data_IF_046120440122
#
_entry.id   IF_046120440122
#
_cell.length_a   1.000
_cell.length_b   1.000
_cell.length_c   1.000
_cell.angle_alpha   90.00
_cell.angle_beta   90.00
_cell.angle_gamma   90.00
#
_symmetry.space_group_name_H-M   'P 1'
#
loop_
_entity.id
_entity.type
_entity.pdbx_description
1 polymer ?
#
# COMPACT_ATOMS: atom_id res chain seq x y z
N UNK A 1 16.28 14.26 -24.47
CA UNK A 1 16.63 14.98 -23.50
C UNK A 1 15.49 15.10 -22.03
N UNK A 2 14.10 15.47 -22.40
CA UNK A 2 13.49 15.13 -21.13
C UNK A 2 12.87 13.97 -20.92
N UNK A 3 12.77 12.79 -21.61
CA UNK A 3 12.85 11.45 -21.46
C UNK A 3 14.01 10.95 -20.66
N UNK A 4 14.81 11.25 -21.27
CA UNK A 4 16.33 10.80 -20.48
C UNK A 4 16.43 11.22 -19.37
N UNK A 5 16.02 12.48 -18.90
CA UNK A 5 16.15 12.89 -17.40
C UNK A 5 14.95 12.12 -16.53
N UNK A 6 13.65 11.98 -17.12
CA UNK A 6 12.37 10.93 -16.39
C UNK A 6 12.79 10.05 -16.31
N UNK A 7 13.50 9.61 -16.95
CA UNK A 7 14.38 8.05 -16.74
C UNK A 7 15.55 7.96 -15.88
N UNK A 8 16.13 9.10 -15.66
CA UNK A 8 17.45 9.06 -14.80
C UNK A 8 16.77 9.18 -13.67
N UNK A 9 15.54 10.17 -13.22
CA UNK A 9 15.09 10.35 -11.97
C UNK A 9 13.98 9.21 -11.52
N UNK A 10 13.76 8.33 -12.69
CA UNK A 10 12.95 6.85 -12.07
C UNK A 10 13.93 5.92 -11.77
N UNK A 11 15.77 5.85 -12.40
CA UNK A 11 16.64 5.10 -11.80
C UNK A 11 17.30 5.25 -10.44
N UNK A 12 17.25 6.99 -10.35
CA UNK A 12 17.71 7.14 -9.05
C UNK A 12 19.42 7.18 -9.16
N UNK A 13 19.94 7.87 -8.54
CA UNK A 13 21.07 7.96 -8.23
C UNK A 13 21.83 7.79 -6.74
N UNK A 14 23.15 7.26 -6.30
CA UNK A 14 23.37 7.43 -4.95
C UNK A 14 22.81 6.24 -4.17
N UNK A 15 22.01 6.96 -2.84
CA UNK A 15 21.50 6.44 -1.92
C UNK A 15 19.72 5.98 -2.63
N UNK A 16 19.67 6.37 -3.80
CA UNK A 16 17.98 5.91 -4.17
C UNK A 16 18.12 5.33 -5.72
N UNK A 17 19.50 5.01 -5.72
CA UNK A 17 20.40 4.02 -6.77
C UNK A 17 19.57 2.31 -7.05
N UNK A 18 19.71 1.27 -8.05
CA UNK A 18 19.02 0.65 -8.26
C UNK A 18 20.05 -0.45 -7.17
N UNK A 19 21.00 -0.54 -6.98
CA UNK A 19 22.15 -1.06 -5.84
C UNK A 19 21.57 -0.95 -4.86
N UNK A 20 20.30 0.33 -4.24
CA UNK A 20 19.83 0.62 -2.97
C UNK A 20 18.74 -0.09 -2.37
N UNK A 21 17.95 -0.15 -3.39
CA UNK A 21 16.61 -1.14 -4.28
C UNK A 21 16.90 -2.47 -4.20
N UNK A 22 17.90 -3.02 -4.42
CA UNK A 22 18.44 -4.48 -3.90
C UNK A 22 18.62 -4.77 -2.92
N UNK A 23 19.33 -3.78 -2.27
CA UNK A 23 20.07 -4.22 -0.69
C UNK A 23 18.28 -3.89 0.51
N UNK A 24 17.47 -3.17 -0.62
CA UNK A 24 15.80 -3.46 0.81
C UNK A 24 15.39 -4.40 0.37
N UNK A 25 15.51 -4.99 -1.37
CA UNK A 25 14.64 -6.02 -1.44
C UNK A 25 14.80 -7.35 -0.53
N UNK A 26 16.35 -7.05 -0.43
CA UNK A 26 17.42 -8.70 0.03
C UNK A 26 16.78 -8.61 1.79
N UNK A 27 16.92 -7.55 2.35
CA UNK A 27 16.56 -7.32 3.64
C UNK A 27 14.51 -7.89 4.08
N UNK A 28 13.96 -7.59 2.90
CA UNK A 28 12.67 -7.97 2.76
C UNK A 28 12.62 -9.51 2.73
N UNK A 29 13.28 -10.03 2.10
CA UNK A 29 13.34 -11.66 1.71
C UNK A 29 13.89 -12.39 2.63
N UNK A 30 14.88 -11.58 3.90
CA UNK A 30 15.76 -12.30 5.27
C UNK A 30 14.72 -11.87 6.19
N UNK A 31 13.55 -11.00 6.10
CA UNK A 31 12.76 -10.53 7.21
C UNK A 31 11.32 -11.55 7.01
N UNK A 32 11.53 -12.45 5.70
CA UNK A 32 10.50 -13.41 5.09
C UNK A 32 9.79 -13.24 4.45
N UNK A 33 9.54 -12.36 3.89
CA UNK A 33 8.80 -11.90 2.33
C UNK A 33 9.13 -13.09 1.25
N UNK A 34 8.40 -13.74 1.12
CA UNK A 34 8.73 -14.88 -0.27
C UNK A 34 7.94 -14.43 -1.48
N UNK A 35 7.31 -13.69 -1.27
CA UNK A 35 6.25 -13.44 -2.61
C UNK A 35 7.78 -12.78 -4.01
N UNK A 36 7.56 -13.76 -4.92
CA UNK A 36 8.70 -12.75 -5.92
C UNK A 36 8.01 -12.05 -6.81
N UNK A 37 6.58 -11.68 -6.95
CA UNK A 37 5.97 -10.61 -8.05
C UNK A 37 6.34 -9.87 -6.48
N UNK A 38 5.66 -10.02 -5.43
CA UNK A 38 5.30 -8.13 -4.64
C UNK A 38 7.03 -7.68 -4.31
N UNK A 39 7.74 -8.29 -4.35
CA UNK A 39 9.38 -8.01 -4.10
C UNK A 39 9.57 -7.63 -5.87
N UNK A 40 9.22 -8.21 -6.39
CA UNK A 40 9.86 -7.72 -8.19
C UNK A 40 8.98 -6.08 -8.05
N UNK A 41 7.52 -6.04 -7.85
CA UNK A 41 7.20 -4.86 -8.03
C UNK A 41 7.48 -3.72 -6.75
N UNK A 42 7.85 -3.98 -6.27
CA UNK A 42 8.55 -2.90 -5.19
C UNK A 42 10.04 -2.61 -5.50
N UNK A 43 10.92 -3.96 -6.17
CA UNK A 43 11.77 -3.30 -6.00
C UNK A 43 12.34 -2.44 -7.61
N UNK A 44 10.96 -2.41 -8.86
CA UNK A 44 10.95 -1.79 -9.45
C UNK A 44 10.05 -0.29 -9.35
N UNK A 45 9.12 -0.32 -8.14
CA UNK A 45 8.61 1.22 -8.00
C UNK A 45 9.46 2.00 -7.44
N UNK A 46 9.46 3.50 -8.26
CA UNK A 46 11.14 4.43 -7.48
C UNK A 46 10.04 4.88 -6.42
N UNK A 47 10.16 4.61 -5.27
CA UNK A 47 9.83 4.82 -3.46
C UNK A 47 10.02 6.62 -3.35
N UNK A 48 11.38 6.53 -3.77
CA UNK A 48 11.92 8.32 -3.41
C UNK A 48 11.02 8.97 -4.37
N UNK A 49 10.32 8.69 -5.03
CA UNK A 49 9.52 9.76 -5.81
C UNK A 49 8.36 9.84 -5.04
N UNK A 50 7.38 9.57 -3.47
CA UNK A 50 6.67 9.45 -3.41
C UNK A 50 6.50 10.04 -1.85
N UNK A 51 7.95 10.57 -1.67
CA UNK A 51 8.21 11.18 -0.33
C UNK A 51 8.91 12.40 -0.70
N UNK A 52 8.99 13.50 0.26
CA UNK A 52 9.63 15.31 -0.21
C UNK A 52 11.36 14.64 -0.68
N UNK A 53 11.81 15.69 -1.02
CA UNK A 53 13.42 15.60 -1.86
C UNK A 53 14.18 15.41 -1.30
N UNK A 54 13.96 16.19 0.05
CA UNK A 54 14.55 16.71 1.44
C UNK A 54 15.02 15.08 2.04
N UNK A 55 14.19 13.87 1.74
CA UNK A 55 14.21 12.47 1.79
C UNK A 55 14.27 11.65 1.02
N UNK A 56 14.50 11.69 0.24
CA UNK A 56 14.48 11.47 -0.98
C UNK A 56 15.73 9.81 -0.77
N UNK A 57 16.99 10.45 0.04
CA UNK A 57 18.24 9.39 0.71
C UNK A 57 17.86 8.70 1.23
N UNK A 58 16.78 8.63 2.09
CA UNK A 58 16.61 7.65 3.20
C UNK A 58 15.39 6.87 2.50
N UNK A 59 14.64 7.08 1.28
CA UNK A 59 13.36 6.51 0.69
C UNK A 59 13.30 4.50 0.95
N UNK A 60 14.79 4.32 0.43
CA UNK A 60 14.52 3.02 0.70
C UNK A 60 15.32 1.94 1.73
N UNK A 61 15.54 3.11 3.21
CA UNK A 61 15.38 2.38 4.84
C UNK A 61 14.19 1.77 4.94
N UNK A 62 14.07 0.49 6.03
CA UNK A 62 12.74 0.32 5.90
C UNK A 62 11.85 1.05 7.37
N UNK A 63 11.67 2.22 6.86
CA UNK A 63 10.95 3.28 8.35
C UNK A 63 9.72 3.66 7.28
N UNK A 64 8.72 4.33 8.29
CA UNK A 64 8.11 5.33 7.70
C UNK A 64 8.73 6.50 7.88
N UNK A 65 8.16 7.48 6.62
CA UNK A 65 8.43 8.74 6.51
C UNK A 65 7.62 10.14 6.47
N UNK A 66 7.48 10.92 7.06
CA UNK A 66 6.67 12.13 6.58
C UNK A 66 6.27 12.45 5.42
N UNK A 67 5.06 12.57 4.96
CA UNK A 67 4.64 12.78 3.62
C UNK A 67 3.78 14.84 3.91
N UNK A 68 3.80 15.19 5.11
CA UNK A 68 2.88 16.11 4.86
C UNK A 68 1.70 16.07 5.84
N UNK A 69 0.81 16.73 6.12
CA UNK A 69 -0.62 16.60 6.76
C UNK A 69 -0.92 15.84 7.87
N UNK A 70 0.60 15.80 8.81
CA UNK A 70 0.35 14.80 9.93
C UNK A 70 0.45 13.15 9.35
N UNK A 71 0.87 13.13 8.22
CA UNK A 71 0.45 11.58 7.85
C UNK A 71 2.23 11.27 7.09
N UNK A 72 2.40 9.54 6.81
CA UNK A 72 3.65 9.17 6.71
C UNK A 72 3.33 8.23 5.42
N UNK A 73 4.13 8.19 4.96
CA UNK A 73 4.18 6.83 3.87
C UNK A 73 4.56 5.41 4.58
N UNK A 74 3.97 4.46 4.60
CA UNK A 74 4.57 3.67 5.47
C UNK A 74 5.59 2.43 5.03
N UNK A 75 6.42 2.00 6.42
CA UNK A 75 7.54 1.48 5.90
C UNK A 75 7.63 -0.39 4.85
N UNK A 76 8.87 -0.17 4.03
CA UNK A 76 8.95 -0.87 2.39
C UNK A 76 8.14 -2.41 3.58
N UNK A 77 8.85 -2.93 4.55
CA UNK A 77 8.46 -4.17 4.84
C UNK A 77 6.61 -4.49 4.90
N UNK A 78 6.19 -3.15 5.45
CA UNK A 78 4.69 -3.23 5.59
C UNK A 78 3.89 -3.23 4.53
N UNK A 79 4.41 -2.09 3.62
CA UNK A 79 4.31 -2.20 2.12
C UNK A 79 3.73 -3.78 1.77
N UNK A 80 5.02 -4.57 1.86
CA UNK A 80 5.42 -5.46 1.11
C UNK A 80 4.12 -6.69 1.47
N UNK A 81 4.32 -6.85 2.89
CA UNK A 81 3.59 -7.68 3.87
C UNK A 81 1.91 -7.80 3.73
N UNK A 82 1.85 -6.40 3.22
CA UNK A 82 -0.18 -6.41 3.47
C UNK A 82 -0.10 -6.76 1.52
N UNK A 83 0.58 -6.20 0.96
CA UNK A 83 0.33 -7.20 -0.27
C UNK A 83 0.77 -8.61 -0.26
N UNK A 84 1.53 -8.99 -0.35
CA UNK A 84 1.34 -10.35 0.01
C UNK A 84 0.60 -11.04 0.59
N UNK A 85 -0.04 -10.43 1.75
CA UNK A 85 -1.42 -11.57 2.63
C UNK A 85 -2.47 -11.11 1.78
N UNK A 86 -2.49 -10.48 0.88
CA UNK A 86 -3.76 -9.86 0.24
C UNK A 86 -3.60 -11.11 -0.71
N UNK A 87 -2.80 -11.06 -2.00
CA UNK A 87 -2.32 -11.76 -3.06
C UNK A 87 -2.35 -13.53 -2.74
N UNK A 88 -1.98 -13.88 -1.70
CA UNK A 88 -2.19 -14.96 -1.13
C UNK A 88 -3.68 -15.61 -1.05
N UNK A 89 -4.61 -15.43 -1.32
CA UNK A 89 -5.46 -16.34 -2.30
C UNK A 89 -5.26 -16.40 -4.20
N UNK A 90 -4.69 -15.50 -4.20
CA UNK A 90 -4.28 -16.01 -5.89
C UNK A 90 -4.52 -14.63 -6.42
N UNK A 91 -4.55 -14.51 -8.04
CA UNK A 91 -5.29 -13.16 -8.79
C UNK A 91 -6.34 -12.61 -8.21
N UNK A 92 -6.03 -10.72 -8.17
CA UNK A 92 -7.43 -9.83 -7.35
C UNK A 92 -7.64 -9.48 -8.60
N UNK A 93 -9.19 -9.52 -8.89
CA UNK A 93 -9.48 -8.58 -9.79
C UNK A 93 -9.89 -7.00 -9.59
N UNK A 94 -10.51 -7.13 -8.52
CA UNK A 94 -10.74 -5.79 -7.68
C UNK A 94 -10.49 -5.38 -6.09
N UNK A 95 -9.47 -4.27 -6.26
CA UNK A 95 -9.07 -3.77 -4.89
C UNK A 95 -9.46 -2.80 -3.90
N UNK A 96 -9.81 -2.57 -2.95
CA UNK A 96 -10.11 -1.24 -2.42
C UNK A 96 -9.00 -1.16 -1.44
N UNK A 97 -8.37 0.32 -1.67
CA UNK A 97 -7.16 0.76 -0.45
C UNK A 97 -7.90 1.71 -0.04
N UNK A 98 -8.00 2.16 1.16
CA UNK A 98 -8.71 2.98 2.11
C UNK A 98 -6.93 3.66 2.80
N UNK A 99 -6.99 4.68 2.38
CA UNK A 99 -5.66 6.14 2.95
C UNK A 99 -4.91 5.44 1.65
N UNK A 100 -5.11 6.15 0.40
CA UNK A 100 -3.99 6.55 -0.74
C UNK A 100 -2.61 7.44 -0.29
N UNK A 101 -2.73 8.08 0.80
CA UNK A 101 -1.00 8.99 1.12
C UNK A 101 -0.76 9.43 0.16
N UNK A 102 0.24 9.60 0.03
CA UNK A 102 1.55 9.35 -0.77
C UNK A 102 1.17 8.67 -2.15
N UNK A 103 0.48 7.63 -2.32
CA UNK A 103 0.14 7.00 -3.57
C UNK A 103 0.85 5.64 -3.70
N UNK A 104 2.41 5.56 -2.77
CA UNK A 104 3.09 4.49 -2.95
C UNK A 104 2.58 2.86 -2.80
N UNK A 105 1.33 2.72 -1.67
CA UNK A 105 0.73 1.36 -1.68
C UNK A 105 -0.02 1.21 -2.84
N UNK A 106 -0.86 2.44 -3.46
CA UNK A 106 -1.68 2.28 -4.50
C UNK A 106 -0.75 2.12 -5.76
N UNK A 107 0.33 2.73 -5.98
CA UNK A 107 1.70 2.66 -7.00
C UNK A 107 1.60 0.72 -6.85
N UNK A 108 1.95 0.34 -5.73
CA UNK A 108 2.31 -1.36 -5.93
C UNK A 108 1.37 -2.06 -6.02
N UNK A 109 0.08 -1.51 -5.55
CA UNK A 109 -0.95 -2.41 -5.57
C UNK A 109 -1.54 -2.42 -6.69
N UNK A 110 -1.40 -1.24 -7.83
CA UNK A 110 -1.71 -1.45 -9.33
C UNK A 110 -1.04 -1.96 -10.51
N UNK A 111 0.24 -2.85 -9.95
CA UNK A 111 0.87 -3.52 -10.77
C UNK A 111 0.64 -4.71 -10.45
N UNK A 112 -0.32 -5.51 -9.27
CA UNK A 112 -0.13 -6.57 -9.07
C UNK A 112 -1.54 -7.23 -8.90
N UNK A 113 -2.52 -5.96 -8.70
CA UNK A 113 -4.05 -6.38 -9.44
C UNK A 113 -4.58 -6.11 -10.65
N UNK A 114 -5.62 -6.74 -11.17
CA UNK A 114 -6.38 -5.85 -12.06
C UNK A 114 -7.08 -4.40 -11.97
N UNK A 115 -7.39 -3.94 -10.77
CA UNK A 115 -7.86 -2.45 -11.14
C UNK A 115 -7.85 -2.03 -8.95
N UNK A 116 -7.39 -0.91 -8.74
CA UNK A 116 -7.63 -0.41 -7.47
C UNK A 116 -8.51 0.86 -7.50
N UNK A 117 -9.26 0.58 -6.42
CA UNK A 117 -10.07 1.23 -5.95
C UNK A 117 -9.37 2.24 -4.99
N UNK A 118 -9.09 3.35 -4.81
CA UNK A 118 -8.45 4.26 -3.50
C UNK A 118 -9.11 5.60 -3.13
N UNK A 119 -9.15 4.96 -2.03
CA UNK A 119 -10.30 6.62 -1.04
C UNK A 119 -9.75 7.07 0.15
N UNK A 120 -9.19 8.31 -0.02
CA UNK A 120 -8.79 9.48 0.54
C UNK A 120 -9.49 10.66 0.70
N UNK A 121 -9.24 10.87 2.51
CA UNK A 121 -9.88 12.33 3.06
C UNK A 121 -9.15 13.41 2.90
N UNK A 122 -7.94 13.37 2.27
CA UNK A 122 -6.67 14.13 2.14
C UNK A 122 -7.04 14.94 0.83
N UNK A 123 -7.59 15.60 0.17
CA UNK A 123 -8.11 16.23 -0.81
C UNK A 123 -6.36 16.16 -1.13
N UNK A 124 -5.30 17.34 -1.20
CA UNK A 124 -3.80 17.41 -1.40
C UNK A 124 -3.28 16.47 -1.31
N UNK A 125 -2.87 15.52 -0.66
CA UNK A 125 -2.38 14.16 -0.79
C UNK A 125 -3.20 13.34 -2.13
N UNK A 126 -4.30 13.04 -2.24
CA UNK A 126 -4.46 12.42 -3.39
C UNK A 126 -4.55 12.85 -4.65
N UNK A 127 -4.63 14.22 -4.92
CA UNK A 127 -4.24 15.03 -6.22
C UNK A 127 -2.71 14.59 -6.22
N UNK A 128 -1.52 14.64 -5.45
CA UNK A 128 -0.72 14.53 -5.24
C UNK A 128 -0.68 13.25 -5.88
N UNK A 129 -0.51 11.81 -5.22
CA UNK A 129 -1.05 10.83 -5.45
C UNK A 129 -1.83 10.55 -7.30
N UNK A 130 -2.43 10.93 -7.67
CA UNK A 130 -2.88 10.68 -9.14
C UNK A 130 -1.53 11.37 -10.05
N UNK A 131 -1.44 12.34 -9.73
CA UNK A 131 0.02 13.05 -10.54
C UNK A 131 1.16 12.24 -10.62
N UNK A 132 1.81 11.67 -9.44
CA UNK A 132 2.51 10.41 -9.67
C UNK A 132 2.24 9.33 -10.60
N UNK A 133 1.08 8.66 -9.98
CA UNK A 133 0.57 7.54 -10.77
C UNK A 133 0.87 7.73 -12.11
N UNK A 134 -0.09 8.81 -12.60
CA UNK A 134 -0.10 9.16 -14.13
C UNK A 134 1.43 9.17 -14.65
N UNK A 135 1.89 10.13 -14.25
CA UNK A 135 3.77 10.28 -14.27
C UNK A 135 4.34 8.38 -14.66
N UNK A 136 4.08 7.71 -13.92
CA UNK A 136 4.22 6.44 -13.36
C UNK A 136 3.87 5.45 -14.79
N UNK A 137 2.67 6.24 -15.59
CA UNK A 137 2.16 5.56 -16.87
C UNK A 137 0.99 4.20 -15.90
N UNK A 138 0.99 4.18 -14.73
CA UNK A 138 -0.22 3.38 -13.55
C UNK A 138 -1.62 3.90 -13.97
N UNK A 139 -2.05 3.35 -14.37
CA UNK A 139 -3.52 3.96 -15.45
C UNK A 139 -4.86 3.11 -14.73
N UNK A 140 -4.63 1.79 -13.52
CA UNK A 140 -5.69 0.90 -13.75
C UNK A 140 -6.17 1.49 -12.14
N UNK A 141 -6.14 2.74 -12.04
CA UNK A 141 -6.53 3.15 -10.51
C UNK A 141 -8.05 4.07 -10.28
N UNK A 142 -8.49 3.89 -10.02
CA UNK A 142 -9.79 4.99 -9.48
C UNK A 142 -9.99 5.42 -8.45
N UNK A 143 -9.85 6.93 -7.79
CA UNK A 143 -9.49 7.31 -6.86
C UNK A 143 -10.88 7.94 -6.53
N UNK A 144 -11.18 7.89 -4.89
CA UNK A 144 -12.45 8.99 -4.72
C UNK A 144 -12.11 9.47 -3.30
N UNK A 145 -11.75 10.91 -3.22
CA UNK A 145 -12.09 11.86 -1.51
C UNK A 145 -13.58 11.80 -1.26
N UNK A 146 -13.07 11.06 -0.34
CA UNK A 146 -13.98 11.27 1.32
C UNK A 146 -13.69 10.47 2.18
N UNK A 147 -14.04 10.10 2.99
CA UNK A 147 -14.25 9.20 4.33
C UNK A 147 -14.09 7.62 4.37
N UNK A 148 -12.84 6.79 4.02
CA UNK A 148 -12.64 5.89 3.91
C UNK A 148 -12.81 4.26 4.81
N UNK A 149 -13.94 4.94 6.06
CA UNK A 149 -14.38 4.26 7.24
C UNK A 149 -15.80 3.61 6.57
N UNK A 150 -16.54 4.21 5.56
CA UNK A 150 -17.41 3.52 4.81
C UNK A 150 -17.47 2.66 3.96
N UNK A 151 -15.93 2.60 3.10
CA UNK A 151 -15.49 1.65 1.75
C UNK A 151 -15.76 2.91 0.40
N UNK A 152 -16.41 1.84 0.14
CA UNK A 152 -16.79 2.45 -1.55
C UNK A 152 -17.95 1.55 -2.15
N UNK A 153 -19.13 1.71 -1.18
CA UNK A 153 -20.43 0.12 -1.52
C UNK A 153 -20.77 0.05 -2.81
N UNK A 154 -21.23 1.23 -3.53
CA UNK A 154 -21.54 1.51 -4.91
C UNK A 154 -20.53 0.64 -5.95
N UNK A 155 -19.29 0.05 -5.64
CA UNK A 155 -18.23 -0.78 -6.65
C UNK A 155 -18.36 -1.64 -5.56
N UNK A 156 -18.43 -2.27 -4.71
CA UNK A 156 -18.98 -3.52 -3.75
C UNK A 156 -19.25 -4.93 -4.62
N UNK A 157 -18.69 -6.17 -4.76
CA UNK A 157 -17.76 -6.62 -3.79
C UNK A 157 -16.20 -6.35 -4.55
N UNK A 158 -15.75 -6.51 -2.97
CA UNK A 158 -14.26 -6.46 -3.47
C UNK A 158 -13.15 -7.93 -3.43
N UNK A 159 -12.50 -8.19 -4.18
CA UNK A 159 -11.64 -9.51 -4.15
C UNK A 159 -10.27 -9.28 -2.57
N UNK A 160 -10.16 -8.21 -2.90
CA UNK A 160 -9.12 -7.78 -1.44
C UNK A 160 -9.70 -6.22 -0.83
N UNK A 161 -9.41 -6.08 0.17
CA UNK A 161 -9.61 -4.59 0.96
C UNK A 161 -8.08 -4.47 2.24
N UNK A 162 -7.70 -2.98 1.67
CA UNK A 162 -6.25 -3.00 2.20
C UNK A 162 -6.70 -2.05 2.82
N UNK A 163 -6.36 -1.14 4.09
CA UNK A 163 -6.29 -0.03 5.44
C UNK A 163 -4.99 0.35 5.06
N UNK A 164 -4.43 1.36 5.02
CA UNK A 164 -3.12 1.99 5.52
C UNK A 164 -2.81 2.95 6.28
N UNK A 165 -4.02 3.08 7.09
CA UNK A 165 -4.19 3.94 8.28
C UNK A 165 -4.63 3.00 9.69
N UNK A 166 -4.22 3.16 11.02
CA UNK A 166 -4.70 2.36 12.14
C UNK A 166 -5.75 2.56 12.31
N UNK A 167 -6.85 1.53 12.76
CA UNK A 167 -7.92 1.57 12.93
C UNK A 167 -8.61 1.17 14.58
N UNK A 168 -8.87 1.89 15.34
CA UNK A 168 -9.39 1.42 17.05
C UNK A 168 -10.42 -0.17 16.60
N UNK A 169 -11.11 -0.39 15.59
CA UNK A 169 -11.68 -1.51 15.23
C UNK A 169 -11.33 -1.68 13.91
N UNK A 170 -12.00 -2.74 13.46
CA UNK A 170 -12.75 -3.64 12.07
C UNK A 170 -13.92 -2.50 11.75
N UNK A 171 -13.83 -2.30 10.62
CA UNK A 171 -15.02 -1.37 10.44
C UNK A 171 -16.39 -2.63 9.67
N UNK A 172 -17.20 -2.73 9.80
CA UNK A 172 -17.93 -3.56 9.25
C UNK A 172 -18.77 -3.40 8.04
N UNK A 173 -18.87 -2.05 7.34
CA UNK A 173 -18.74 -1.20 6.19
C UNK A 173 -17.63 -2.13 5.61
N UNK A 174 -16.63 -2.61 5.28
CA UNK A 174 -15.58 -2.88 4.89
C UNK A 174 -15.84 -4.65 4.41
N UNK A 175 -15.95 -4.73 6.10
CA UNK A 175 -16.32 -6.77 5.96
C UNK A 175 -17.64 -6.90 5.10
N UNK A 176 -18.61 -6.39 4.73
CA UNK A 176 -19.79 -6.27 4.02
C UNK A 176 -19.36 -6.27 2.80
N UNK A 177 -18.28 -5.43 2.74
CA UNK A 177 -17.68 -5.35 0.64
C UNK A 177 -17.08 -5.93 0.32
N UNK A 178 -16.59 -7.52 1.26
CA UNK A 178 -16.09 -8.44 0.57
C UNK A 178 -16.65 -9.02 -0.32
N UNK A 179 -16.01 -9.54 -1.00
CA UNK A 179 -16.38 -10.73 -2.42
C UNK A 179 -15.95 -12.44 -1.46
N UNK A 180 -16.90 -13.43 -1.72
CA UNK A 180 -16.73 -14.56 -1.24
C UNK A 180 -15.18 -14.73 -1.17
N UNK A 181 -14.47 -15.54 -0.05
CA UNK A 181 -13.18 -15.53 0.03
C UNK A 181 -11.97 -14.47 -0.06
N UNK A 182 -12.90 -13.32 -0.41
CA UNK A 182 -12.16 -12.11 0.03
C UNK A 182 -11.83 -11.70 1.26
N UNK A 183 -10.44 -11.04 0.92
CA UNK A 183 -9.42 -10.63 2.38
C UNK A 183 -9.65 -9.13 2.48
N UNK A 184 -9.56 -9.10 3.54
CA UNK A 184 -9.05 -7.59 4.27
C UNK A 184 -8.14 -7.45 5.58
N UNK A 185 -7.01 -6.49 5.16
CA UNK A 185 -5.71 -6.65 5.50
C UNK A 185 -5.50 -4.94 6.01
N UNK A 186 -5.17 -4.94 7.67
CA UNK A 186 -6.08 -3.96 8.48
C UNK A 186 -4.83 -3.81 9.33
N UNK A 187 -4.36 -3.02 9.97
CA UNK A 187 -3.82 -2.46 11.42
C UNK A 187 -4.70 -2.11 12.07
N UNK A 188 -4.87 -2.86 13.11
CA UNK A 188 -5.88 -2.70 14.40
C UNK A 188 -5.39 -2.05 15.72
N UNK A 189 -5.47 -1.33 16.24
CA UNK A 189 -5.18 -0.81 17.52
C UNK A 189 -5.21 0.93 18.32
N UNK A 190 -4.63 1.00 19.45
CA UNK A 190 -4.68 2.21 20.04
C UNK A 190 -3.07 2.57 20.72
N UNK A 191 -2.47 3.74 20.55
CA UNK A 191 -1.53 3.94 21.26
C UNK A 191 -0.43 3.46 20.48
N UNK A 192 0.78 2.71 21.23
CA UNK A 192 2.19 2.29 20.95
C UNK A 192 1.82 0.91 20.28
N UNK A 193 0.38 -0.04 20.52
CA UNK A 193 0.35 -1.42 20.31
C UNK A 193 -0.63 -1.22 19.17
N UNK A 194 -0.25 -1.76 18.05
CA UNK A 194 -0.73 -2.42 17.12
C UNK A 194 -0.70 -3.19 15.96
N UNK A 195 -1.92 -4.17 15.88
CA UNK A 195 -1.84 -5.45 15.18
C UNK A 195 -2.17 -5.65 13.75
N UNK A 196 -1.47 -6.23 13.05
CA UNK A 196 -1.87 -6.36 11.72
C UNK A 196 -2.54 -7.95 11.88
N UNK A 197 -3.95 -7.77 10.61
CA UNK A 197 -4.90 -8.41 11.46
C UNK A 197 -5.35 -8.79 10.21
N UNK A 198 -5.23 -9.91 9.34
CA UNK A 198 -6.09 -10.65 8.16
C UNK A 198 -7.86 -11.18 8.47
N UNK A 199 -8.22 -10.39 7.29
CA UNK A 199 -9.26 -11.32 7.65
C UNK A 199 -10.04 -11.77 6.32
N UNK A 200 -10.55 -13.21 6.07
CA UNK A 200 -11.32 -13.70 5.34
C UNK A 200 -12.41 -13.78 5.27
N UNK A 201 -13.10 -13.74 4.36
CA UNK A 201 -14.58 -13.90 4.23
C UNK A 201 -14.65 -15.23 3.66
N UNK A 202 -15.33 -15.94 4.46
CA UNK A 202 -16.12 -17.20 4.71
C UNK A 202 -17.04 -18.03 3.66
N UNK A 203 -17.88 -18.81 3.55
CA UNK A 203 -18.63 -19.05 3.28
C UNK A 203 -20.01 -18.49 4.47
N UNK A 204 -19.77 -19.12 5.35
CA UNK A 204 -20.24 -18.71 6.90
C UNK A 204 -19.67 -18.08 8.00
N UNK A 205 -19.81 -16.11 7.93
CA UNK A 205 -18.71 -15.46 8.31
C UNK A 205 -17.46 -14.95 7.83
N UNK A 206 -16.79 -14.73 8.80
CA UNK A 206 -15.72 -13.75 8.82
C UNK A 206 -14.46 -15.12 9.70
N UNK A 207 -13.08 -15.47 8.78
CA UNK A 207 -12.44 -15.95 9.78
C UNK A 207 -11.25 -14.42 9.84
N UNK A 208 -10.55 -14.62 11.54
CA UNK A 208 -9.75 -13.63 11.30
C UNK A 208 -8.41 -14.06 12.17
N UNK A 209 -7.15 -13.39 11.59
CA UNK A 209 -5.96 -13.92 12.14
C UNK A 209 -5.06 -12.76 12.85
N UNK A 210 -4.85 -13.25 13.62
CA UNK A 210 -3.98 -11.90 14.06
C UNK A 210 -1.93 -11.97 13.46
N UNK A 211 -1.51 -10.86 12.77
CA UNK A 211 -0.15 -11.43 12.10
C UNK A 211 1.01 -11.12 13.35
N UNK A 212 0.73 -10.69 14.40
CA UNK A 212 2.33 -10.62 15.24
C UNK A 212 1.77 -9.01 16.09
N UNK A 213 2.35 -8.79 16.97
CA UNK A 213 2.32 -7.61 17.16
C UNK A 213 3.57 -6.51 16.05
N UNK A 214 3.16 -5.78 15.79
CA UNK A 214 3.79 -4.87 15.36
C UNK A 214 3.97 -3.35 15.83
N UNK A 215 5.27 -2.67 16.09
CA UNK A 215 5.17 -1.56 16.43
C UNK A 215 5.05 -0.78 15.16
N UNK A 216 3.91 -0.58 14.54
CA UNK A 216 3.78 -0.08 13.26
C UNK A 216 3.38 1.31 13.54
N UNK A 217 4.65 2.51 13.31
CA UNK A 217 4.36 3.87 13.45
C UNK A 217 3.95 4.03 11.91
N UNK A 218 2.35 4.38 12.02
CA UNK A 218 1.68 4.44 10.41
C UNK A 218 1.61 6.33 10.66
#
# INVERSE_FOLDING_TARGET
>A
MAREQDDLLRRGIGMTSQRTRERLIQRLYEEGLSNAQVLEVIRRTPRHLFVDEALAHRAYEDTALPIGHNQTISQPYMVARMSELLLAAGPLDKVLEIGTGSGYQTAVLSQLVERVFSVERIKVLQDRAKERLVELNLRNVVFRWGDGWEGWPALAPYNGIIVTAVATDVPQALLDQLAPGGRLVIPVGSGEVQQLMLIIREDEGFSRHVLGLSLIHI
#
